data_IF_123499188347
#
_entry.id   IF_123499188347
#
_cell.length_a   1.000
_cell.length_b   1.000
_cell.length_c   1.000
_cell.angle_alpha   90.00
_cell.angle_beta   90.00
_cell.angle_gamma   90.00
#
_symmetry.space_group_name_H-M   'P 1'
#
loop_
_entity.id
_entity.type
_entity.pdbx_description
1 polymer ?
#
# COMPACT_ATOMS: atom_id res chain seq x y z
N UNK A 1 4.70 -8.99 1.39
CA UNK A 1 3.99 -7.94 0.23
C UNK A 1 3.38 -8.89 -0.16
N UNK A 2 1.99 -8.72 -0.16
CA UNK A 2 1.37 -9.12 -1.46
C UNK A 2 1.33 -8.84 -3.04
N UNK A 3 1.50 -9.79 -3.82
CA UNK A 3 1.96 -9.37 -5.34
C UNK A 3 0.87 -9.83 -5.99
N UNK A 4 0.49 -9.61 -7.21
CA UNK A 4 -0.48 -10.12 -8.23
C UNK A 4 0.30 -10.11 -9.16
N UNK A 5 0.43 -11.20 -10.24
CA UNK A 5 1.49 -11.80 -10.95
C UNK A 5 0.44 -11.86 -12.14
N UNK A 6 0.18 -11.85 -13.40
CA UNK A 6 -0.60 -11.80 -14.71
C UNK A 6 0.35 -11.94 -16.02
N UNK A 7 0.96 -12.87 -16.34
CA UNK A 7 1.49 -12.79 -17.59
C UNK A 7 2.78 -12.30 -17.34
N UNK A 8 3.23 -11.07 -18.15
CA UNK A 8 4.60 -10.53 -17.80
C UNK A 8 3.77 -8.83 -16.96
N UNK A 9 3.09 -8.80 -16.07
CA UNK A 9 2.76 -7.85 -15.42
C UNK A 9 2.91 -8.24 -13.88
N UNK A 10 4.01 -7.67 -13.06
CA UNK A 10 3.79 -7.67 -11.45
C UNK A 10 3.23 -6.73 -10.84
N UNK A 11 2.52 -6.65 -10.18
CA UNK A 11 1.90 -5.75 -9.62
C UNK A 11 1.86 -5.97 -7.87
N UNK A 12 2.22 -4.75 -7.47
CA UNK A 12 2.33 -5.36 -5.32
C UNK A 12 1.26 -4.42 -5.28
N UNK A 13 0.36 -5.12 -5.13
CA UNK A 13 -0.78 -4.96 -3.93
C UNK A 13 -0.80 -4.25 -2.45
N UNK A 14 -0.42 -4.99 -1.68
CA UNK A 14 0.29 -4.11 -0.29
C UNK A 14 1.35 -4.88 0.09
N UNK A 15 2.55 -3.86 1.11
CA UNK A 15 3.44 -4.00 1.55
C UNK A 15 3.17 -4.11 3.30
N UNK A 16 3.21 -4.99 4.17
CA UNK A 16 3.42 -4.77 5.54
C UNK A 16 4.25 -5.60 6.53
N UNK A 17 4.87 -4.90 7.05
CA UNK A 17 6.32 -4.92 7.69
C UNK A 17 6.20 -4.79 9.37
N UNK A 18 7.33 -5.51 10.03
CA UNK A 18 7.91 -5.19 11.33
C UNK A 18 9.58 -5.19 11.47
N UNK A 19 10.04 -3.72 11.47
CA UNK A 19 11.15 -3.29 11.08
C UNK A 19 11.87 -3.93 12.30
N UNK A 20 11.82 -4.54 13.41
CA UNK A 20 12.10 -5.13 14.54
C UNK A 20 11.79 -6.86 15.10
N UNK A 21 11.19 -7.34 13.57
CA UNK A 21 11.06 -8.48 13.57
C UNK A 21 11.91 -9.59 12.91
N UNK A 22 12.51 -10.44 12.87
CA UNK A 22 13.92 -11.18 12.45
C UNK A 22 14.28 -12.37 13.07
N UNK A 23 15.47 -12.78 12.47
CA UNK A 23 16.09 -13.92 13.47
C UNK A 23 16.74 -14.06 14.38
N UNK A 24 17.07 -12.45 14.64
CA UNK A 24 17.58 -12.19 15.74
C UNK A 24 16.73 -12.08 17.56
N UNK A 25 15.12 -11.97 17.17
CA UNK A 25 14.43 -12.11 17.75
C UNK A 25 14.55 -13.75 18.70
N UNK A 26 14.01 -14.74 17.58
CA UNK A 26 15.10 -15.72 17.63
C UNK A 26 15.89 -16.57 18.42
N UNK A 27 16.71 -15.57 18.63
CA UNK A 27 17.81 -16.08 19.04
C UNK A 27 17.99 -15.80 20.52
N UNK A 28 16.98 -14.96 20.34
CA UNK A 28 16.29 -13.66 22.38
C UNK A 28 15.92 -14.54 22.86
N UNK A 29 14.45 -14.76 22.47
CA UNK A 29 13.74 -16.27 22.84
C UNK A 29 14.38 -17.59 23.34
N UNK A 30 15.03 -17.91 22.60
CA UNK A 30 15.74 -19.09 22.70
C UNK A 30 16.87 -18.96 23.60
N UNK A 31 17.63 -17.54 23.76
CA UNK A 31 18.75 -17.06 25.25
C UNK A 31 17.98 -16.63 26.35
N UNK A 32 17.18 -16.11 25.95
CA UNK A 32 16.19 -15.85 27.41
C UNK A 32 15.12 -17.15 28.16
N UNK A 33 14.88 -18.44 27.51
CA UNK A 33 14.52 -19.44 27.42
C UNK A 33 15.67 -20.07 28.12
N UNK A 34 16.77 -19.72 27.85
CA UNK A 34 18.08 -20.81 28.61
C UNK A 34 18.18 -20.11 29.67
N UNK A 35 18.14 -18.83 30.14
CA UNK A 35 18.37 -17.97 31.21
C UNK A 35 17.04 -18.47 32.30
N UNK A 36 15.95 -18.42 31.97
CA UNK A 36 15.37 -18.91 32.98
C UNK A 36 15.00 -20.38 33.41
N UNK A 37 15.81 -21.46 32.32
CA UNK A 37 15.69 -22.82 32.80
C UNK A 37 16.85 -22.62 33.98
N UNK A 38 18.26 -22.45 33.48
CA UNK A 38 18.84 -21.68 34.75
C UNK A 38 19.22 -21.03 35.68
N UNK A 39 17.66 -19.88 35.54
CA UNK A 39 17.37 -19.14 37.11
C UNK A 39 18.72 -18.28 36.63
N UNK A 40 18.94 -17.76 35.71
CA UNK A 40 19.94 -16.73 35.69
C UNK A 40 19.07 -15.34 35.26
N UNK A 41 19.47 -14.07 35.58
CA UNK A 41 18.90 -13.19 34.69
C UNK A 41 20.11 -12.03 33.88
N UNK A 42 19.57 -12.39 33.01
CA UNK A 42 20.07 -11.51 31.74
C UNK A 42 20.84 -10.29 32.10
N UNK A 43 20.40 -9.47 33.30
CA UNK A 43 21.22 -8.67 33.72
C UNK A 43 22.95 -8.58 34.57
N UNK A 44 23.08 -10.05 34.94
CA UNK A 44 23.45 -10.58 36.05
C UNK A 44 24.86 -10.80 34.61
N UNK A 45 24.76 -10.86 33.32
CA UNK A 45 25.67 -11.45 32.37
C UNK A 45 26.36 -9.95 32.15
N UNK A 46 27.80 -10.17 31.45
CA UNK A 46 28.31 -9.16 30.92
C UNK A 46 27.83 -9.15 29.62
N UNK A 47 28.49 -7.90 28.95
CA UNK A 47 27.69 -7.88 27.23
C UNK A 47 28.63 -8.59 26.64
N UNK A 48 29.29 -9.61 26.72
CA UNK A 48 30.30 -10.59 26.14
C UNK A 48 30.06 -11.42 26.45
N UNK A 49 29.46 -12.08 27.93
CA UNK A 49 28.85 -12.97 28.19
C UNK A 49 27.08 -13.12 27.14
N UNK A 50 26.61 -12.31 27.17
CA UNK A 50 25.48 -12.27 26.87
C UNK A 50 25.30 -12.48 24.98
N UNK A 51 26.55 -11.75 24.82
CA UNK A 51 26.82 -11.91 23.23
C UNK A 51 27.24 -13.55 23.24
N UNK A 52 27.83 -14.03 23.10
CA UNK A 52 28.13 -15.24 23.21
C UNK A 52 26.72 -16.27 23.08
N UNK A 53 26.05 -15.94 24.58
CA UNK A 53 25.12 -16.88 24.65
C UNK A 53 24.23 -16.49 23.59
N UNK A 54 23.68 -15.42 22.74
CA UNK A 54 23.09 -15.07 21.25
C UNK A 54 23.43 -15.83 20.12
N UNK A 55 25.03 -16.03 20.21
CA UNK A 55 25.86 -17.14 19.33
C UNK A 55 25.55 -18.37 19.37
N UNK A 56 25.16 -18.59 20.89
CA UNK A 56 24.66 -20.34 20.94
C UNK A 56 23.29 -20.35 20.72
N UNK A 57 22.43 -19.32 21.00
CA UNK A 57 21.21 -19.31 20.53
C UNK A 57 20.90 -20.02 18.92
N UNK A 58 21.77 -18.88 18.28
CA UNK A 58 21.65 -18.83 16.51
C UNK A 58 21.99 -20.13 16.40
N UNK A 59 23.08 -20.78 16.93
CA UNK A 59 24.29 -22.15 16.27
C UNK A 59 22.92 -23.21 16.61
N UNK A 60 21.87 -23.18 17.99
CA UNK A 60 20.86 -23.57 18.33
C UNK A 60 19.83 -23.86 16.80
N UNK A 61 19.32 -22.41 16.76
CA UNK A 61 18.26 -22.22 15.80
C UNK A 61 18.47 -22.94 14.28
N UNK A 62 20.14 -22.90 14.21
CA UNK A 62 20.28 -23.02 12.66
C UNK A 62 20.46 -25.01 12.42
N UNK A 63 20.95 -25.37 13.98
CA UNK A 63 20.78 -26.89 14.02
C UNK A 63 19.41 -27.17 13.65
N UNK A 64 18.78 -27.14 14.37
CA UNK A 64 17.06 -27.60 14.55
C UNK A 64 16.90 -27.21 13.02
N UNK A 65 17.01 -26.58 11.81
CA UNK A 65 16.69 -26.80 10.70
C UNK A 65 17.27 -27.98 10.03
N UNK A 66 17.96 -28.85 10.51
CA UNK A 66 18.11 -30.23 10.16
C UNK A 66 17.91 -31.51 11.51
N UNK A 67 17.80 -31.06 12.48
CA UNK A 67 17.90 -31.86 13.36
C UNK A 67 16.81 -31.73 14.27
N UNK A 68 16.26 -32.97 14.78
CA UNK A 68 14.62 -33.07 15.80
C UNK A 68 14.71 -32.29 17.25
N UNK A 69 16.58 -32.19 17.54
CA UNK A 69 16.63 -31.68 18.62
C UNK A 69 18.35 -31.66 18.80
N UNK A 70 18.69 -30.36 19.44
CA UNK A 70 20.22 -30.05 19.27
C UNK A 70 20.10 -29.76 20.95
N UNK A 71 21.72 -29.22 21.34
CA UNK A 71 22.36 -29.60 22.57
C UNK A 71 23.37 -27.62 22.36
N UNK A 72 22.27 -26.88 23.41
CA UNK A 72 22.78 -25.62 23.27
C UNK A 72 24.03 -25.37 24.76
N UNK A 73 24.84 -25.23 24.77
CA UNK A 73 26.22 -24.72 25.75
C UNK A 73 26.45 -23.90 25.62
N UNK A 74 26.47 -23.04 27.46
CA UNK A 74 27.05 -21.83 27.30
C UNK A 74 27.75 -21.90 28.63
N UNK A 75 28.74 -20.68 28.56
CA UNK A 75 29.52 -21.17 30.33
C UNK A 75 29.70 -18.93 30.61
N UNK A 76 28.63 -19.48 31.72
CA UNK A 76 28.37 -18.11 32.52
C UNK A 76 29.29 -17.90 33.97
N UNK A 77 29.69 -17.13 33.75
CA UNK A 77 30.52 -16.94 35.37
C UNK A 77 31.44 -17.98 35.57
N UNK A 78 31.95 -18.29 34.58
CA UNK A 78 32.91 -19.43 34.79
C UNK A 78 32.20 -21.07 34.88
N UNK A 79 30.69 -20.99 34.83
CA UNK A 79 30.50 -22.37 35.15
C UNK A 79 29.64 -22.64 33.64
N UNK A 80 29.78 -23.72 33.34
CA UNK A 80 29.41 -24.27 32.01
C UNK A 80 27.71 -24.68 32.25
N UNK A 81 26.74 -24.45 31.89
CA UNK A 81 24.77 -24.73 31.63
C UNK A 81 24.96 -25.29 30.13
N UNK A 82 24.17 -26.27 29.91
CA UNK A 82 23.37 -26.61 28.74
C UNK A 82 22.00 -27.40 29.08
N UNK A 83 21.53 -27.18 28.03
CA UNK A 83 20.01 -27.04 27.47
C UNK A 83 19.96 -28.31 26.53
N UNK A 84 19.03 -28.67 26.24
CA UNK A 84 18.38 -29.47 25.23
C UNK A 84 16.89 -28.95 24.36
N UNK A 85 16.99 -28.31 23.25
CA UNK A 85 16.20 -27.86 21.94
C UNK A 85 15.57 -28.54 21.14
N UNK A 86 14.01 -28.61 21.28
CA UNK A 86 13.82 -28.85 20.04
C UNK A 86 13.06 -27.27 19.32
N UNK A 87 11.95 -28.39 18.09
CA UNK A 87 11.47 -26.97 17.76
C UNK A 87 9.86 -27.00 18.25
N UNK A 88 9.27 -27.76 18.99
CA UNK A 88 8.29 -27.10 19.90
C UNK A 88 8.84 -26.73 21.02
N UNK A 89 10.00 -26.81 21.56
CA UNK A 89 10.34 -25.87 22.60
C UNK A 89 10.84 -24.41 22.34
N UNK A 90 11.35 -24.21 20.86
CA UNK A 90 11.46 -22.96 20.66
C UNK A 90 9.89 -22.34 20.29
N UNK A 91 9.11 -23.05 19.95
CA UNK A 91 7.77 -22.56 19.21
C UNK A 91 7.37 -21.75 20.33
N UNK A 92 6.97 -22.40 21.60
CA UNK A 92 6.56 -21.88 22.65
C UNK A 92 7.06 -20.73 23.78
N UNK A 93 8.36 -21.04 23.51
CA UNK A 93 9.54 -19.39 24.19
C UNK A 93 9.20 -18.41 23.26
N UNK A 94 9.10 -18.61 21.96
CA UNK A 94 8.92 -17.51 20.77
C UNK A 94 7.65 -17.06 20.89
N UNK A 95 6.38 -17.66 21.72
CA UNK A 95 5.14 -17.41 21.34
C UNK A 95 4.61 -15.42 20.57
N UNK A 96 5.66 -14.24 21.40
CA UNK A 96 5.28 -13.32 21.24
C UNK A 96 5.62 -13.26 19.87
N UNK A 97 6.78 -13.51 18.76
CA UNK A 97 7.00 -13.38 17.13
C UNK A 97 5.76 -13.93 17.28
N UNK A 98 5.34 -14.88 17.00
CA UNK A 98 4.22 -15.51 16.31
C UNK A 98 2.95 -14.32 16.39
N UNK A 99 2.84 -13.53 17.78
CA UNK A 99 1.61 -12.88 17.39
C UNK A 99 1.72 -11.90 16.71
N UNK A 100 2.99 -11.14 16.78
CA UNK A 100 3.66 -9.90 15.65
C UNK A 100 3.63 -10.40 14.41
N UNK A 101 4.24 -11.49 14.12
CA UNK A 101 3.93 -12.24 12.45
C UNK A 101 2.64 -12.08 11.96
N UNK A 102 1.45 -12.78 12.61
CA UNK A 102 0.18 -12.97 12.36
C UNK A 102 -0.36 -11.69 12.44
N UNK A 103 -0.22 -10.49 12.92
CA UNK A 103 -0.70 -8.53 12.91
C UNK A 103 -0.35 -8.24 11.48
N UNK A 104 1.13 -8.32 11.11
CA UNK A 104 1.74 -8.27 9.69
C UNK A 104 1.39 -8.59 8.68
N UNK A 105 0.64 -9.99 8.59
CA UNK A 105 0.11 -10.98 7.47
C UNK A 105 -0.97 -10.16 7.69
N UNK A 106 -2.12 -9.95 8.68
CA UNK A 106 -3.59 -9.49 8.68
C UNK A 106 -3.51 -8.25 7.88
N UNK A 107 -2.59 -7.19 8.75
CA UNK A 107 -2.52 -6.05 7.80
C UNK A 107 -2.25 -6.20 6.09
N UNK A 108 -1.47 -6.84 5.77
CA UNK A 108 -1.13 -6.94 4.28
C UNK A 108 -2.08 -7.57 3.69
N UNK A 109 -3.16 -8.90 4.18
CA UNK A 109 -4.26 -9.07 3.59
C UNK A 109 -5.10 -8.12 3.24
N UNK A 110 -5.46 -7.00 4.94
CA UNK A 110 -6.80 -6.11 4.68
C UNK A 110 -6.57 -4.63 3.85
N UNK A 111 -5.11 -4.53 3.73
CA UNK A 111 -4.97 -3.28 2.80
C UNK A 111 -4.38 -3.57 1.48
N UNK A 112 -3.95 -5.47 0.72
CA UNK A 112 -4.23 -5.47 -0.43
C UNK A 112 -5.19 -6.17 -0.81
N UNK A 113 -6.91 -6.26 0.40
CA UNK A 113 -8.02 -6.44 0.13
C UNK A 113 -8.26 -7.89 -0.86
N UNK A 114 -7.22 -8.95 0.26
CA UNK A 114 -7.27 -10.53 -0.37
C UNK A 114 -7.86 -11.04 0.78
N UNK A 115 -8.30 -12.43 0.88
CA UNK A 115 -8.64 -13.38 1.69
C UNK A 115 -7.54 -14.33 1.07
N UNK A 116 -7.17 -15.11 1.96
CA UNK A 116 -6.31 -16.49 2.62
C UNK A 116 -6.69 -17.49 1.19
N UNK A 117 -8.27 -17.22 0.85
CA UNK A 117 -8.35 -18.36 -0.55
C UNK A 117 -7.83 -17.41 -1.78
N UNK A 118 -7.47 -16.82 -1.99
CA UNK A 118 -6.86 -15.91 -2.74
C UNK A 118 -5.39 -16.10 -3.16
N UNK A 119 -4.68 -16.50 -2.57
CA UNK A 119 -3.18 -16.56 -1.99
C UNK A 119 -2.93 -17.79 -2.80
N UNK A 120 -2.53 -17.94 -4.17
CA UNK A 120 -2.28 -19.13 -5.06
C UNK A 120 -0.55 -19.58 -4.18
N UNK A 121 -0.05 -18.69 -3.89
CA UNK A 121 1.69 -19.17 -3.05
C UNK A 121 2.01 -18.31 -2.14
N UNK A 122 2.79 -19.19 -1.19
CA UNK A 122 3.58 -18.19 0.10
C UNK A 122 5.04 -18.70 -0.24
N UNK A 123 5.58 -17.37 -1.03
CA UNK A 123 7.53 -17.41 -0.98
C UNK A 123 7.56 -16.94 0.38
N UNK A 124 9.03 -17.87 0.81
CA UNK A 124 9.60 -17.48 1.72
C UNK A 124 10.75 -17.47 1.66
N UNK A 125 11.47 -15.65 2.04
CA UNK A 125 12.87 -15.10 1.67
C UNK A 125 13.24 -15.01 2.81
N UNK A 126 14.95 -14.61 2.55
CA UNK A 126 15.52 -14.78 3.41
C UNK A 126 15.88 -16.06 4.69
N UNK A 127 16.98 -15.88 5.93
CA UNK A 127 17.27 -17.19 5.91
C UNK A 127 16.18 -17.38 7.23
N UNK A 128 15.38 -16.64 8.20
CA UNK A 128 14.81 -17.64 8.70
C UNK A 128 13.58 -18.05 8.15
N UNK A 129 13.57 -17.84 6.44
CA UNK A 129 12.39 -18.58 6.15
C UNK A 129 12.82 -20.24 5.63
N UNK A 130 14.06 -20.61 5.87
CA UNK A 130 14.35 -21.78 6.30
C UNK A 130 13.85 -22.50 7.36
N UNK A 131 13.82 -21.67 8.29
CA UNK A 131 13.64 -22.54 9.68
C UNK A 131 11.99 -23.08 9.28
N UNK A 132 12.02 -24.47 9.74
CA UNK A 132 11.17 -25.69 9.74
C UNK A 132 9.94 -25.31 10.71
N UNK A 133 9.89 -24.61 11.88
CA UNK A 133 8.85 -23.53 12.53
C UNK A 133 8.30 -22.40 11.68
N UNK A 134 8.91 -21.82 10.92
CA UNK A 134 8.45 -20.94 10.05
C UNK A 134 7.41 -21.36 9.15
N UNK A 135 8.42 -22.40 8.39
CA UNK A 135 7.19 -23.01 7.49
C UNK A 135 6.14 -23.70 7.39
N UNK A 136 6.07 -24.62 8.86
CA UNK A 136 4.86 -25.00 9.40
C UNK A 136 4.08 -24.32 9.72
N UNK A 137 4.13 -23.04 10.53
CA UNK A 137 3.35 -22.02 10.85
C UNK A 137 3.02 -21.08 9.51
N UNK A 138 3.24 -21.06 8.51
CA UNK A 138 2.79 -20.76 6.96
C UNK A 138 1.92 -21.79 6.53
N UNK A 139 2.50 -22.76 6.27
CA UNK A 139 1.33 -24.07 5.80
C UNK A 139 0.61 -24.06 6.57
N UNK A 140 0.39 -23.96 8.31
CA UNK A 140 -0.88 -24.23 8.91
C UNK A 140 -1.37 -23.00 8.56
N UNK A 141 -1.45 -21.85 8.57
CA UNK A 141 -2.02 -20.63 8.22
C UNK A 141 -2.79 -20.36 6.39
N UNK A 142 -2.15 -20.96 5.86
CA UNK A 142 -2.80 -20.83 4.41
C UNK A 142 -3.03 -22.14 3.61
N UNK A 143 -3.09 -23.29 4.29
CA UNK A 143 -3.12 -24.13 4.10
C UNK A 143 -2.43 -24.86 2.68
N UNK A 144 -1.77 -24.51 2.68
CA UNK A 144 -0.44 -24.80 1.28
C UNK A 144 0.73 -24.80 1.83
N UNK A 145 1.50 -25.72 1.02
CA UNK A 145 3.19 -25.70 1.17
C UNK A 145 3.57 -24.57 0.79
N UNK A 146 4.41 -23.70 1.87
CA UNK A 146 5.00 -22.56 1.11
C UNK A 146 6.21 -22.87 0.48
N UNK A 147 6.77 -22.13 -0.39
CA UNK A 147 7.74 -22.05 -1.42
C UNK A 147 9.25 -21.97 -0.84
N UNK A 148 10.11 -22.46 -0.79
CA UNK A 148 11.36 -22.59 0.19
C UNK A 148 12.36 -22.83 -1.00
N UNK A 149 13.56 -22.06 -1.28
CA UNK A 149 14.22 -22.11 -2.46
C UNK A 149 15.93 -22.45 -1.57
N UNK A 150 16.90 -23.40 -1.97
CA UNK A 150 18.05 -23.18 -1.99
C UNK A 150 18.91 -22.29 -1.79
N UNK A 151 18.03 -20.86 -2.47
CA UNK A 151 18.73 -19.56 -2.52
C UNK A 151 18.15 -18.16 -1.49
N UNK A 152 17.30 -19.01 -0.96
CA UNK A 152 16.41 -17.88 0.19
C UNK A 152 16.94 -16.62 0.33
N UNK A 153 18.05 -16.66 1.13
CA UNK A 153 19.02 -15.92 1.19
C UNK A 153 19.58 -15.17 0.17
N UNK A 154 19.35 -15.44 -1.10
CA UNK A 154 20.30 -14.50 -2.16
C UNK A 154 18.78 -14.08 -3.21
N UNK A 155 17.59 -14.50 -2.76
CA UNK A 155 16.23 -14.70 -3.72
C UNK A 155 16.00 -12.33 -4.08
N UNK A 156 16.58 -11.62 -2.99
CA UNK A 156 16.85 -9.83 -3.33
C UNK A 156 17.28 -9.94 -3.76
N UNK A 157 18.67 -10.22 -3.89
CA UNK A 157 19.84 -9.62 -4.88
C UNK A 157 19.77 -10.61 -6.64
N UNK A 158 19.09 -11.59 -6.58
CA UNK A 158 18.58 -12.00 -7.75
C UNK A 158 17.68 -11.38 -8.47
N UNK A 159 16.31 -11.32 -7.61
CA UNK A 159 15.27 -10.11 -8.01
C UNK A 159 15.65 -8.48 -8.53
N UNK A 160 16.55 -8.25 -8.11
CA UNK A 160 17.58 -6.62 -8.41
C UNK A 160 17.82 -6.72 -9.36
N UNK A 161 18.72 -7.73 -9.80
CA UNK A 161 19.37 -8.56 -10.93
C UNK A 161 18.07 -8.23 -12.01
N UNK A 162 17.06 -8.90 -11.90
CA UNK A 162 15.90 -9.00 -13.30
C UNK A 162 15.32 -7.34 -12.98
N UNK A 163 15.11 -6.53 -12.03
CA UNK A 163 14.63 -5.32 -11.90
C UNK A 163 15.55 -4.40 -12.89
N UNK A 164 16.83 -4.54 -12.51
CA UNK A 164 17.87 -3.93 -13.49
C UNK A 164 17.99 -4.44 -15.23
N UNK A 165 17.66 -5.34 -15.44
CA UNK A 165 17.62 -6.20 -16.73
C UNK A 165 16.10 -5.56 -17.02
N UNK A 166 14.88 -4.78 -16.77
CA UNK A 166 13.81 -4.44 -16.86
C UNK A 166 14.03 -3.14 -16.74
N UNK A 167 14.51 -2.77 -16.24
CA UNK A 167 14.73 -0.86 -16.59
C UNK A 167 15.89 -0.81 -17.32
N UNK A 168 16.70 -1.46 -17.92
CA UNK A 168 17.55 -1.87 -19.10
C UNK A 168 16.65 -1.99 -20.67
N UNK A 169 16.03 -2.53 -20.33
CA UNK A 169 15.04 -3.13 -21.24
C UNK A 169 15.53 -3.81 -22.27
N UNK A 170 16.51 -5.19 -21.28
CA UNK A 170 16.81 -6.57 -22.28
C UNK A 170 16.19 -7.34 -22.55
N UNK A 171 16.57 -7.73 -23.90
CA UNK A 171 15.15 -8.24 -24.44
C UNK A 171 14.59 -9.28 -23.76
N UNK A 172 15.72 -10.30 -22.72
CA UNK A 172 14.96 -11.47 -22.09
C UNK A 172 13.84 -10.90 -21.20
N UNK A 173 13.93 -10.15 -20.61
CA UNK A 173 12.75 -9.35 -19.78
C UNK A 173 12.31 -7.72 -19.79
N UNK A 174 12.25 -7.06 -20.93
CA UNK A 174 12.09 -5.66 -21.29
C UNK A 174 9.95 -5.87 -21.50
N UNK A 175 9.41 -6.94 -21.97
CA UNK A 175 7.91 -7.28 -21.25
C UNK A 175 7.24 -7.49 -20.31
N UNK A 176 8.24 -7.58 -19.16
CA UNK A 176 7.75 -7.79 -17.80
C UNK A 176 7.64 -5.71 -17.76
N UNK A 177 6.41 -5.73 -16.95
CA UNK A 177 5.73 -4.37 -15.98
C UNK A 177 6.03 -4.66 -14.99
N UNK A 178 6.43 -4.19 -13.80
CA UNK A 178 6.84 -3.57 -12.76
C UNK A 178 5.73 -2.89 -12.09
N UNK A 179 4.87 -2.39 -10.84
CA UNK A 179 4.04 -1.51 -10.34
C UNK A 179 4.53 -2.13 -9.07
N UNK A 180 5.07 -0.92 -8.38
CA UNK A 180 4.87 -0.67 -7.44
C UNK A 180 4.36 0.22 -6.25
N UNK A 181 4.32 0.43 -5.38
CA UNK A 181 3.29 1.04 -4.11
C UNK A 181 4.03 1.91 -3.28
N UNK A 182 3.41 3.04 -2.86
CA UNK A 182 3.99 3.87 -1.91
C UNK A 182 3.92 3.19 -0.62
N UNK A 183 5.40 3.17 0.26
CA UNK A 183 5.10 2.04 1.18
C UNK A 183 4.86 2.57 2.58
N UNK A 184 4.70 4.02 2.67
CA UNK A 184 4.22 4.41 3.56
C UNK A 184 3.39 6.08 3.50
N UNK A 185 2.37 6.18 4.00
CA UNK A 185 1.43 7.66 3.82
C UNK A 185 2.50 8.73 3.84
N UNK A 186 2.43 9.77 2.58
CA UNK A 186 2.77 11.00 2.64
C UNK A 186 1.68 11.53 2.69
N UNK A 187 2.02 13.67 3.88
CA UNK A 187 1.50 14.12 4.01
C UNK A 187 1.87 15.61 4.31
N UNK A 188 1.19 16.20 5.23
CA UNK A 188 1.11 17.52 5.95
C UNK A 188 0.79 17.67 7.42
N UNK A 189 1.12 18.12 8.22
CA UNK A 189 0.61 18.85 9.47
C UNK A 189 -0.07 20.16 9.08
N UNK A 190 -1.44 19.84 9.81
CA UNK A 190 -2.73 20.38 9.62
C UNK A 190 -3.39 21.07 11.47
N UNK A 191 -3.57 22.39 11.12
CA UNK A 191 -3.77 22.13 12.18
C UNK A 191 -5.15 22.22 13.06
N UNK A 192 -5.14 21.24 14.17
CA UNK A 192 -6.59 20.55 14.57
C UNK A 192 -7.33 21.70 15.10
N UNK A 193 -8.68 21.83 15.12
CA UNK A 193 -9.79 22.57 15.44
C UNK A 193 -10.62 21.86 16.84
N UNK A 194 -10.04 20.89 17.58
CA UNK A 194 -10.23 20.41 18.83
C UNK A 194 -9.86 20.61 19.95
N UNK A 195 -9.33 21.68 19.88
CA UNK A 195 -8.51 22.51 20.83
C UNK A 195 -6.91 21.61 21.31
N UNK A 196 -6.78 21.11 20.34
CA UNK A 196 -5.20 20.28 20.57
C UNK A 196 -4.34 21.64 19.97
N UNK A 197 -2.79 21.36 20.78
CA UNK A 197 -2.12 22.53 20.40
C UNK A 197 -1.37 21.64 19.06
N UNK A 198 -1.60 20.47 18.82
CA UNK A 198 -0.74 19.22 18.19
C UNK A 198 -1.33 19.40 16.85
N UNK A 199 -0.46 19.53 15.42
CA UNK A 199 -0.92 19.21 14.19
C UNK A 199 -1.79 17.95 13.95
N UNK A 200 -2.68 17.59 13.16
CA UNK A 200 -3.05 16.23 12.72
C UNK A 200 -2.45 15.89 11.30
N UNK A 201 -2.28 14.56 10.93
CA UNK A 201 -1.33 14.50 9.85
C UNK A 201 -2.71 14.45 8.77
N UNK A 202 -2.62 15.16 7.79
CA UNK A 202 -3.57 15.08 6.35
C UNK A 202 -2.45 14.44 5.40
N UNK A 203 -2.72 13.60 5.16
CA UNK A 203 -2.80 12.67 4.24
C UNK A 203 -2.81 12.87 2.79
N UNK A 204 -1.83 12.95 2.08
CA UNK A 204 -2.31 13.31 0.30
C UNK A 204 -1.79 11.90 -0.43
N UNK A 205 -0.75 11.44 -0.30
CA UNK A 205 -1.01 9.77 -0.80
C UNK A 205 -0.89 8.67 0.24
N UNK A 206 -2.04 8.05 0.00
CA UNK A 206 -1.40 6.71 0.97
C UNK A 206 -0.61 5.72 1.16
N UNK A 207 -0.49 5.18 1.99
CA UNK A 207 0.23 4.13 1.87
C UNK A 207 -0.80 2.76 0.34
N UNK A 208 -0.03 2.20 0.21
CA UNK A 208 -0.47 1.21 -1.13
C UNK A 208 -0.89 1.81 -1.88
N UNK A 209 -0.67 3.06 -1.95
CA UNK A 209 -1.20 4.26 -3.43
C UNK A 209 -0.02 3.59 -4.35
N UNK A 210 -0.19 3.01 -5.66
CA UNK A 210 0.47 2.21 -7.14
C UNK A 210 1.41 3.92 -7.61
N UNK A 211 2.55 3.28 -7.70
CA UNK A 211 3.53 4.68 -8.23
C UNK A 211 3.50 4.19 -10.15
N UNK A 212 3.90 5.29 -10.37
CA UNK A 212 4.11 7.20 -9.50
C UNK A 212 2.49 7.29 -9.40
N UNK A 213 2.70 8.12 -8.47
CA UNK A 213 1.30 8.79 -7.93
C UNK A 213 1.46 10.42 -7.98
N UNK A 214 0.54 11.45 -8.74
CA UNK A 214 0.41 12.40 -8.29
C UNK A 214 -1.43 13.09 -7.56
N UNK A 215 -1.12 13.58 -6.10
CA UNK A 215 -2.59 13.58 -5.27
C UNK A 215 -2.08 15.77 -5.06
N UNK A 216 -3.39 16.31 -5.11
CA UNK A 216 -3.83 17.62 -4.74
C UNK A 216 -5.09 17.56 -3.79
N UNK A 217 -4.54 18.75 -2.95
CA UNK A 217 -5.43 18.85 -1.51
C UNK A 217 -4.91 20.51 -1.13
N UNK A 218 -6.56 21.03 -1.46
CA UNK A 218 -6.71 22.46 -0.70
C UNK A 218 -6.66 22.62 0.89
N UNK A 219 -5.93 23.82 1.44
CA UNK A 219 -6.17 24.02 2.25
C UNK A 219 -6.19 25.45 2.50
N UNK A 220 -7.09 26.07 3.49
CA UNK A 220 -7.06 26.92 3.85
C UNK A 220 -6.19 27.98 4.90
N UNK A 221 -5.90 29.30 5.26
CA UNK A 221 -5.04 30.05 6.28
C UNK A 221 -6.11 30.13 7.39
N UNK A 222 -5.95 29.87 8.21
CA UNK A 222 -5.86 29.51 9.86
C UNK A 222 -6.22 30.71 10.75
N UNK A 223 -5.55 32.09 10.25
CA UNK A 223 -5.66 33.04 10.78
C UNK A 223 -5.92 34.42 10.10
N UNK A 224 -6.74 35.36 10.70
CA UNK A 224 -6.89 36.72 10.42
C UNK A 224 -5.43 37.28 9.88
N UNK A 225 -5.05 37.82 9.00
CA UNK A 225 -4.18 38.33 8.07
C UNK A 225 -2.49 38.07 8.12
N UNK A 226 -2.85 36.25 8.13
CA UNK A 226 -2.04 35.72 8.23
C UNK A 226 -1.07 35.56 6.78
N UNK A 227 0.32 36.39 6.67
CA UNK A 227 1.61 36.42 5.32
C UNK A 227 2.38 35.22 4.82
N UNK A 228 2.07 33.80 5.93
CA UNK A 228 3.46 33.03 5.90
C UNK A 228 2.28 31.82 6.42
N UNK A 229 2.70 30.56 5.65
CA UNK A 229 2.21 29.49 5.63
C UNK A 229 3.30 28.70 5.86
N UNK A 230 3.22 27.83 7.22
CA UNK A 230 4.79 26.85 7.38
C UNK A 230 4.10 25.27 6.50
N UNK A 231 4.82 24.98 5.61
CA UNK A 231 3.99 23.25 5.41
C UNK A 231 5.06 22.43 5.89
N UNK A 232 4.51 21.92 6.98
CA UNK A 232 5.53 20.73 7.21
C UNK A 232 5.28 19.38 7.08
N UNK A 233 6.13 18.46 5.95
CA UNK A 233 5.59 17.51 5.05
C UNK A 233 6.47 16.65 6.25
N UNK A 234 5.69 15.52 6.16
CA UNK A 234 5.79 14.21 6.78
C UNK A 234 5.70 12.72 6.10
N UNK A 235 6.15 11.57 6.41
CA UNK A 235 5.96 10.03 6.35
C UNK A 235 5.53 9.77 7.45
N UNK A 236 4.47 8.68 7.34
CA UNK A 236 3.86 7.88 8.29
C UNK A 236 2.23 7.59 8.64
N UNK A 237 2.20 6.93 9.55
CA UNK A 237 0.73 6.36 9.62
C UNK A 237 0.07 6.83 10.94
N UNK A 238 0.87 8.17 11.84
CA UNK A 238 0.39 7.98 12.78
C UNK A 238 -0.67 9.54 12.78
N UNK A 239 -1.86 9.72 13.70
CA UNK A 239 -3.15 10.41 13.65
C UNK A 239 -1.91 11.77 13.73
N UNK A 240 -1.22 12.49 14.91
CA UNK A 240 -0.62 13.57 15.48
C UNK A 240 0.96 13.36 14.07
N UNK A 241 0.91 15.13 13.71
CA UNK A 241 1.83 15.13 12.69
C UNK A 241 3.44 15.25 12.72
N UNK A 242 3.70 15.11 14.27
CA UNK A 242 5.37 15.35 15.05
C UNK A 242 5.29 13.47 15.25
N UNK A 243 4.42 12.64 15.41
CA UNK A 243 4.69 11.40 15.61
C UNK A 243 5.14 10.82 14.46
N UNK A 244 4.72 11.39 13.36
CA UNK A 244 5.12 10.89 11.97
C UNK A 244 6.77 11.24 11.90
N UNK A 245 7.58 11.01 10.40
CA UNK A 245 9.02 11.59 10.33
C UNK A 245 9.05 12.38 9.49
N UNK A 246 9.41 13.37 9.53
CA UNK A 246 9.87 14.43 9.37
C UNK A 246 10.75 14.63 7.61
N UNK A 247 10.07 14.73 6.67
CA UNK A 247 11.07 15.15 5.34
C UNK A 247 11.29 16.16 4.93
N UNK A 248 10.86 17.43 5.49
CA UNK A 248 11.02 18.87 5.34
C UNK A 248 9.81 19.72 5.64
N UNK A 249 10.55 21.02 5.54
CA UNK A 249 9.71 22.19 5.70
C UNK A 249 9.32 23.38 4.62
N UNK A 250 8.57 23.85 4.41
CA UNK A 250 8.14 25.15 3.21
C UNK A 250 7.52 25.96 3.67
N UNK A 251 8.21 27.28 3.41
CA UNK A 251 7.67 28.97 4.22
C UNK A 251 6.85 29.10 2.97
N UNK A 252 5.87 29.54 2.56
CA UNK A 252 4.66 30.00 1.68
C UNK A 252 4.16 31.31 1.64
N UNK A 253 4.27 32.39 1.21
CA UNK A 253 4.22 33.77 1.48
C UNK A 253 2.18 34.04 0.94
N UNK A 254 1.39 34.31 1.25
CA UNK A 254 0.04 34.34 1.29
C UNK A 254 -0.32 36.06 1.41
N UNK A 255 -1.34 36.49 0.81
CA UNK A 255 -1.92 37.35 0.78
C UNK A 255 -2.46 37.61 1.98
N UNK A 256 -2.56 38.83 3.21
CA UNK A 256 -3.59 38.91 4.26
C UNK A 256 -4.78 38.80 3.93
N UNK A 257 -5.15 38.19 4.42
CA UNK A 257 -6.96 38.31 4.67
C UNK A 257 -7.66 38.14 5.58
N UNK A 258 -8.91 37.85 5.89
CA UNK A 258 -9.35 36.66 7.10
C UNK A 258 -9.06 35.19 6.85
N UNK A 259 -9.09 34.93 8.40
CA UNK A 259 -9.32 33.19 8.53
C UNK A 259 -9.69 32.46 7.11
N UNK A 260 -9.47 31.87 6.62
CA UNK A 260 -10.40 30.70 5.35
C UNK A 260 -10.51 31.24 4.34
N UNK A 261 -10.18 32.56 3.72
CA UNK A 261 -10.64 33.48 2.58
C UNK A 261 -9.48 33.17 1.71
N UNK A 262 -8.64 32.66 2.00
CA UNK A 262 -7.11 32.23 1.41
C UNK A 262 -7.12 30.95 1.49
N UNK A 263 -6.25 30.05 0.41
CA UNK A 263 -6.08 28.76 -0.36
C UNK A 263 -4.89 28.85 -1.02
N UNK A 264 -4.45 27.36 -0.12
CA UNK A 264 -2.94 27.27 -1.31
C UNK A 264 -3.31 25.42 -1.07
N UNK A 265 -3.57 25.43 -2.91
CA UNK A 265 -3.52 23.82 -3.68
C UNK A 265 -2.06 23.45 -2.85
N UNK A 266 -1.91 22.02 -2.23
CA UNK A 266 -0.72 21.42 -2.02
C UNK A 266 -0.80 20.32 -2.92
N UNK A 267 0.02 19.77 -4.09
CA UNK A 267 0.37 18.75 -4.78
C UNK A 267 1.33 18.03 -4.12
N UNK A 268 1.34 16.82 -4.61
CA UNK A 268 2.38 15.77 -4.12
C UNK A 268 2.48 15.07 -4.94
N UNK A 269 4.06 14.78 -5.82
CA UNK A 269 4.03 13.81 -7.17
C UNK A 269 5.22 12.84 -6.20
N UNK A 270 5.12 11.62 -6.71
CA UNK A 270 5.96 10.74 -6.14
C UNK A 270 5.83 9.64 -7.04
N UNK A 271 7.19 9.75 -6.96
CA UNK A 271 7.88 8.28 -7.98
C UNK A 271 8.43 7.16 -7.08
N UNK A 272 8.86 5.64 -8.13
CA UNK A 272 9.30 4.87 -8.25
C UNK A 272 10.60 4.83 -7.39
N UNK A 273 11.63 5.52 -7.41
CA UNK A 273 12.82 5.99 -6.43
C UNK A 273 12.51 6.50 -5.74
N UNK A 274 11.59 7.22 -5.17
CA UNK A 274 11.63 7.69 -3.87
C UNK A 274 11.74 9.50 -4.07
N UNK A 275 11.47 9.86 -5.02
CA UNK A 275 11.82 10.82 -5.39
C UNK A 275 10.29 11.52 -4.68
N UNK A 276 9.91 12.63 -4.24
CA UNK A 276 9.14 13.68 -3.75
C UNK A 276 8.78 14.85 -3.89
N UNK A 277 8.04 15.13 -4.98
CA UNK A 277 7.94 16.80 -5.41
C UNK A 277 6.69 17.15 -4.72
N UNK A 278 7.03 18.28 -4.06
CA UNK A 278 6.17 19.03 -3.35
C UNK A 278 5.79 20.12 -4.18
N UNK A 279 4.47 20.63 -4.26
CA UNK A 279 4.70 21.93 -5.43
C UNK A 279 3.38 22.62 -3.95
N UNK A 280 3.54 23.54 -3.90
CA UNK A 280 2.43 25.12 -3.76
C UNK A 280 2.22 26.37 -4.91
N UNK A 281 0.38 26.09 -5.30
CA UNK A 281 -0.05 26.99 -5.77
C UNK A 281 -0.78 28.20 -4.93
N UNK A 282 -0.57 29.33 -4.60
CA UNK A 282 -2.32 29.47 -4.47
C UNK A 282 -2.68 31.05 -6.09
N UNK A 283 -3.61 30.51 -6.44
CA UNK A 283 -4.61 30.91 -7.50
C UNK A 283 -5.07 32.53 -7.68
N UNK A 284 -4.73 32.85 -6.01
CA UNK A 284 -5.04 34.61 -5.68
C UNK A 284 -4.31 35.19 -6.68
N UNK A 285 -2.81 35.34 -5.89
CA UNK A 285 -1.42 35.70 -6.52
C UNK A 285 -0.76 35.38 -7.58
N UNK A 286 -1.49 34.07 -8.27
CA UNK A 286 -0.71 32.95 -9.02
C UNK A 286 0.88 32.35 -8.46
N UNK A 287 1.07 32.68 -7.40
CA UNK A 287 2.77 32.56 -7.30
C UNK A 287 2.61 30.61 -6.06
N UNK A 288 3.84 30.23 -7.17
CA UNK A 288 3.94 28.80 -7.10
C UNK A 288 5.49 28.60 -6.39
N UNK A 289 5.18 27.40 -5.82
CA UNK A 289 6.56 27.10 -4.83
C UNK A 289 7.27 25.52 -4.85
N UNK A 290 8.08 25.19 -5.62
CA UNK A 290 8.72 24.02 -5.92
C UNK A 290 9.92 23.48 -5.52
N UNK A 291 9.90 22.63 -4.53
CA UNK A 291 10.96 21.68 -3.49
C UNK A 291 10.42 20.58 -4.41
N UNK A 292 12.11 19.86 -4.07
CA UNK A 292 12.01 18.31 -4.16
C UNK A 292 12.73 17.54 -3.31
N UNK A 293 12.34 16.55 -2.96
CA UNK A 293 12.72 15.84 -1.06
C UNK A 293 13.04 14.58 -1.81
N UNK A 294 14.29 14.05 -1.76
CA UNK A 294 15.36 12.46 -1.85
C UNK A 294 15.00 12.49 -0.95
N UNK A 295 15.40 11.08 -0.06
CA UNK A 295 15.85 10.45 0.85
C UNK A 295 16.84 10.22 1.01
N UNK A 296 17.89 10.37 0.09
CA UNK A 296 19.34 10.35 0.19
C UNK A 296 20.15 11.31 -0.43
N UNK A 297 21.14 11.84 0.16
CA UNK A 297 22.05 12.85 -0.14
C UNK A 297 22.62 12.70 -1.20
N UNK A 298 22.54 13.24 -2.17
CA UNK A 298 24.21 12.80 -3.55
C UNK A 298 23.52 11.68 -4.31
N UNK A 299 22.43 11.26 -4.51
CA UNK A 299 22.75 10.17 -5.66
C UNK A 299 22.03 10.49 -7.05
N UNK A 300 21.73 11.94 -7.44
CA UNK A 300 21.14 12.26 -8.21
C UNK A 300 22.03 14.11 -9.04
N UNK A 301 22.64 13.71 -10.03
CA UNK A 301 22.86 15.66 -10.48
C UNK A 301 21.58 16.60 -10.81
N UNK A 302 21.09 17.20 -11.35
CA UNK A 302 20.04 18.42 -10.83
C UNK A 302 19.77 18.06 -12.90
N UNK A 303 20.59 18.10 -13.70
CA UNK A 303 19.80 17.31 -14.87
C UNK A 303 19.29 16.46 -14.76
N UNK A 304 19.30 15.39 -14.39
CA UNK A 304 18.65 14.13 -13.74
C UNK A 304 17.51 14.14 -13.33
N UNK A 305 17.38 15.58 -11.49
CA UNK A 305 15.84 15.89 -11.52
C UNK A 305 15.54 16.98 -12.53
N UNK A 306 15.97 17.45 -13.29
CA UNK A 306 15.28 18.25 -14.33
C UNK A 306 14.70 16.94 -15.43
N UNK A 307 14.89 16.38 -15.52
CA UNK A 307 14.45 15.32 -16.53
C UNK A 307 13.56 14.52 -16.30
N UNK A 308 13.88 14.62 -15.02
CA UNK A 308 12.23 13.70 -13.64
C UNK A 308 11.53 14.52 -13.35
N UNK A 309 11.59 16.03 -13.39
CA UNK A 309 10.40 16.67 -13.00
C UNK A 309 9.56 17.13 -14.33
N UNK A 310 10.25 17.07 -15.41
CA UNK A 310 9.62 16.91 -17.02
C UNK A 310 8.90 16.13 -16.87
N UNK A 311 8.98 14.66 -16.21
CA UNK A 311 8.13 13.58 -16.66
C UNK A 311 6.80 13.71 -14.96
N UNK A 312 7.27 13.86 -14.49
CA UNK A 312 5.95 14.55 -13.37
C UNK A 312 4.88 15.29 -13.91
N UNK A 313 5.15 16.01 -14.80
CA UNK A 313 4.30 17.19 -15.10
C UNK A 313 3.08 16.54 -15.97
N UNK A 314 3.47 15.23 -16.93
CA UNK A 314 2.27 14.21 -17.43
C UNK A 314 1.24 13.41 -16.38
N UNK A 315 2.12 13.65 -15.11
CA UNK A 315 1.51 12.97 -14.00
C UNK A 315 0.18 14.19 -12.75
N UNK A 316 0.55 15.00 -13.50
CA UNK A 316 -0.14 16.41 -12.78
C UNK A 316 -1.90 16.95 -13.52
N UNK A 317 -2.17 16.25 -14.47
CA UNK A 317 -3.05 16.04 -15.01
C UNK A 317 -4.16 15.47 -14.18
N UNK A 318 -5.16 15.98 -13.81
CA UNK A 318 -6.40 15.85 -12.77
C UNK A 318 -6.73 14.74 -13.84
N UNK A 319 -7.59 13.40 -13.23
CA UNK A 319 -8.40 12.44 -13.77
C UNK A 319 -9.02 12.68 -14.49
N UNK A 320 -9.81 13.22 -14.05
CA UNK A 320 -10.94 14.13 -14.62
C UNK A 320 -10.90 14.70 -16.20
N UNK A 321 -9.44 15.23 -16.28
CA UNK A 321 -9.21 15.95 -17.59
C UNK A 321 -8.44 15.18 -18.68
N UNK A 322 -8.44 14.21 -18.50
CA UNK A 322 -7.87 12.87 -19.22
C UNK A 322 -9.25 12.91 -20.19
N UNK A 323 -8.74 12.77 -21.14
CA UNK A 323 -9.88 12.01 -22.80
C UNK A 323 -11.07 11.44 -22.41
N UNK A 324 -9.87 10.44 -22.09
CA UNK A 324 -10.75 8.59 -21.83
C UNK A 324 -12.02 9.06 -20.53
N UNK A 325 -11.87 9.91 -19.44
CA UNK A 325 -12.26 9.95 -18.49
C UNK A 325 -13.12 11.00 -18.87
N UNK A 326 -13.27 12.14 -19.28
CA UNK A 326 -14.25 12.95 -20.04
C UNK A 326 -14.91 12.53 -20.58
N UNK A 327 -14.96 11.59 -21.92
CA UNK A 327 -15.72 10.46 -22.76
C UNK A 327 -17.25 9.78 -22.01
N UNK A 328 -16.26 9.31 -20.42
CA UNK A 328 -17.17 8.39 -20.23
C UNK A 328 -17.99 9.39 -19.01
N UNK A 329 -17.96 10.62 -18.56
CA UNK A 329 -18.53 11.13 -18.08
C UNK A 329 -19.52 11.91 -18.68
N UNK A 330 -19.34 12.14 -20.47
CA UNK A 330 -19.93 13.04 -21.19
C UNK A 330 -20.94 11.94 -21.39
N UNK A 331 -20.99 10.48 -21.88
CA UNK A 331 -21.44 9.62 -21.91
C UNK A 331 -22.48 9.07 -21.61
N UNK A 332 -22.31 8.94 -19.83
CA UNK A 332 -23.13 8.91 -18.33
C UNK A 332 -24.38 9.92 -18.25
N UNK A 333 -23.82 11.44 -18.96
CA UNK A 333 -24.54 12.38 -18.51
C UNK A 333 -25.44 12.56 -20.02
N UNK A 334 -25.47 11.76 -20.57
CA UNK A 334 -25.97 12.08 -21.77
C UNK A 334 -27.15 10.81 -21.91
N UNK A 335 -26.73 9.71 -21.66
CA UNK A 335 -27.72 8.65 -21.21
C UNK A 335 -28.63 9.26 -19.86
N UNK A 336 -28.17 9.58 -19.18
CA UNK A 336 -29.33 10.36 -18.00
C UNK A 336 -30.28 11.19 -18.39
N UNK A 337 -29.78 12.37 -19.49
CA UNK A 337 -30.38 13.13 -20.05
C UNK A 337 -31.95 12.26 -20.34
N UNK A 338 -31.42 11.12 -21.23
CA UNK A 338 -32.57 10.21 -22.35
C UNK A 338 -33.20 8.83 -21.90
N UNK A 339 -32.53 9.24 -20.34
CA UNK A 339 -33.51 7.81 -19.63
C UNK A 339 -34.62 9.33 -18.15
N UNK A 340 -35.57 7.78 -17.89
CA UNK A 340 -36.52 8.07 -16.72
C UNK A 340 -36.61 7.24 -15.78
N UNK A 341 -37.22 7.17 -14.77
CA UNK A 341 -37.43 6.69 -13.77
C UNK A 341 -36.25 5.85 -13.17
N UNK A 342 -36.25 4.37 -13.13
CA UNK A 342 -35.50 3.58 -12.13
C UNK A 342 -34.14 3.21 -13.19
N UNK A 343 -33.99 3.22 -14.35
CA UNK A 343 -33.05 3.63 -15.05
C UNK A 343 -32.03 4.96 -14.90
N UNK A 344 -33.08 5.89 -15.07
CA UNK A 344 -32.33 7.38 -15.13
C UNK A 344 -31.86 7.38 -13.62
N UNK A 345 -31.99 7.18 -12.42
CA UNK A 345 -31.33 6.13 -11.15
C UNK A 345 -30.34 5.54 -11.43
N UNK A 346 -30.52 4.37 -12.34
CA UNK A 346 -29.08 3.56 -11.89
C UNK A 346 -27.78 4.30 -12.95
N UNK A 347 -28.13 5.11 -13.69
CA UNK A 347 -27.46 6.03 -14.91
C UNK A 347 -26.77 7.17 -13.86
N UNK A 348 -27.46 7.40 -12.92
CA UNK A 348 -27.36 8.50 -12.01
C UNK A 348 -26.10 8.22 -10.96
N UNK A 349 -26.53 7.24 -10.29
CA UNK A 349 -25.16 6.46 -9.05
C UNK A 349 -24.38 5.86 -9.78
N UNK A 350 -24.02 5.15 -10.99
CA UNK A 350 -22.89 4.73 -12.01
C UNK A 350 -22.01 5.93 -11.99
N UNK A 351 -22.91 7.10 -12.39
CA UNK A 351 -21.66 8.82 -12.82
C UNK A 351 -21.58 9.33 -11.37
N UNK A 352 -22.61 9.03 -10.55
CA UNK A 352 -21.93 9.86 -8.96
C UNK A 352 -20.62 8.90 -8.47
N UNK A 353 -20.72 7.32 -8.84
CA UNK A 353 -20.07 6.46 -8.36
C UNK A 353 -18.41 6.69 -9.01
N UNK A 354 -18.60 6.90 -9.99
CA UNK A 354 -17.03 7.54 -11.33
C UNK A 354 -16.47 8.32 -11.05
N UNK A 355 -17.66 9.41 -11.12
CA UNK A 355 -17.29 11.09 -10.52
C UNK A 355 -16.39 10.93 -9.28
N UNK A 356 -17.22 10.08 -7.86
CA UNK A 356 -16.08 9.88 -6.79
C UNK A 356 -14.81 9.34 -6.78
N UNK A 357 -14.96 8.25 -7.63
CA UNK A 357 -13.43 7.57 -7.76
C UNK A 357 -12.59 8.90 -8.44
N UNK A 358 -12.73 9.38 -9.23
CA UNK A 358 -11.84 10.35 -10.15
C UNK A 358 -11.62 11.50 -8.91
N UNK A 359 -12.52 11.77 -8.14
CA UNK A 359 -11.92 13.02 -6.70
C UNK A 359 -10.69 12.49 -6.35
N UNK A 360 -10.94 10.95 -5.88
CA UNK A 360 -9.56 10.64 -5.20
C UNK A 360 -8.67 10.06 -5.55
N UNK A 361 -8.48 10.74 -7.18
CA UNK A 361 -6.91 10.38 -8.18
C UNK A 361 -6.52 9.23 -8.13
N UNK A 362 -7.08 8.24 -7.82
CA UNK A 362 -6.01 6.81 -7.72
C UNK A 362 -6.34 6.21 -9.04
N UNK A 363 -4.99 6.82 -9.59
CA UNK A 363 -4.71 6.43 -11.37
C UNK A 363 -5.04 4.45 -11.54
N UNK A 364 -4.64 3.75 -10.23
CA UNK A 364 -4.56 2.06 -10.39
C UNK A 364 -6.06 2.00 -9.94
N UNK A 365 -6.73 2.63 -8.85
CA UNK A 365 -8.37 2.19 -8.69
C UNK A 365 -9.07 2.53 -9.87
N UNK A 366 -8.46 3.84 -10.74
CA UNK A 366 -9.27 4.61 -11.87
C UNK A 366 -9.24 3.29 -12.80
N UNK A 367 -8.04 2.90 -13.12
CA UNK A 367 -7.81 2.49 -14.54
C UNK A 367 -8.83 0.84 -14.04
N UNK A 368 -8.64 0.24 -12.51
CA UNK A 368 -9.17 -1.63 -12.41
C UNK A 368 -10.72 -1.15 -12.90
N UNK A 369 -10.92 -0.03 -12.78
CA UNK A 369 -12.80 0.61 -12.55
C UNK A 369 -13.63 0.93 -13.60
N UNK A 370 -12.69 1.73 -14.40
CA UNK A 370 -13.25 1.98 -15.83
C UNK A 370 -13.96 1.37 -16.55
N UNK A 371 -13.23 0.02 -16.99
CA UNK A 371 -13.89 -0.74 -17.43
C UNK A 371 -15.26 -1.59 -17.00
N UNK A 372 -15.28 -1.81 -15.36
CA UNK A 372 -16.83 -2.27 -15.18
C UNK A 372 -17.41 -0.68 -15.23
N UNK A 373 -17.35 0.83 -15.66
CA UNK A 373 -18.46 1.49 -15.60
C UNK A 373 -18.86 1.80 -17.11
N UNK A 374 -17.30 1.50 -18.01
CA UNK A 374 -17.65 1.15 -19.35
C UNK A 374 -18.69 0.19 -19.87
N UNK A 375 -18.53 -0.90 -19.09
CA UNK A 375 -19.46 -1.89 -19.31
C UNK A 375 -20.57 -1.68 -19.02
N UNK A 376 -21.08 -1.40 -17.92
CA UNK A 376 -22.85 -0.61 -17.27
C UNK A 376 -23.37 0.35 -18.56
N UNK A 377 -22.03 1.63 -18.55
CA UNK A 377 -22.88 2.11 -19.20
C UNK A 377 -23.20 2.36 -20.65
N UNK A 378 -22.75 0.37 -21.23
CA UNK A 378 -23.19 0.09 -22.27
C UNK A 378 -24.34 -1.07 -22.28
N UNK A 379 -24.24 -1.57 -21.31
CA UNK A 379 -25.26 -2.11 -20.89
C UNK A 379 -26.64 -1.26 -20.54
N UNK A 380 -26.84 -0.23 -19.81
CA UNK A 380 -27.99 0.45 -19.49
C UNK A 380 -28.28 1.39 -20.94
N UNK A 381 -27.44 1.89 -21.80
CA UNK A 381 -27.43 2.29 -23.01
C UNK A 381 -28.40 1.21 -24.18
N UNK A 382 -27.99 -0.10 -23.70
CA UNK A 382 -28.99 -0.82 -24.78
C UNK A 382 -30.23 -1.19 -24.06
N UNK A 383 -30.64 -1.35 -22.92
CA UNK A 383 -31.80 -0.68 -22.05
C UNK A 383 -32.51 0.07 -22.66
N UNK A 384 -31.52 1.44 -22.62
CA UNK A 384 -32.54 2.47 -23.45
C UNK A 384 -33.07 2.60 -24.54
N UNK A 385 -31.89 1.72 -25.86
CA UNK A 385 -32.58 1.70 -27.18
C UNK A 385 -33.61 0.53 -27.28
N UNK A 386 -33.84 -0.75 -26.56
CA UNK A 386 -34.92 -1.64 -26.45
C UNK A 386 -36.06 -0.98 -25.92
N UNK A 387 -35.87 0.08 -24.99
CA UNK A 387 -37.12 0.88 -24.56
C UNK A 387 -37.78 2.01 -26.09
N UNK A 388 -37.38 2.30 -26.84
CA UNK A 388 -38.46 2.80 -28.48
C UNK A 388 -38.30 1.86 -29.26
N UNK A 389 -38.25 0.80 -29.10
CA UNK A 389 -38.81 -0.33 -30.18
C UNK A 389 -40.45 -0.55 -29.74
N UNK A 390 -41.61 -0.51 -30.22
CA UNK A 390 -42.82 -1.04 -29.94
C UNK A 390 -42.80 -2.64 -29.90
N UNK A 391 -43.19 -3.34 -28.37
CA UNK A 391 -43.57 -4.49 -28.47
C UNK A 391 -43.87 -5.06 -29.83
N UNK A 392 -43.33 -5.91 -30.39
CA UNK A 392 -43.57 -6.96 -31.40
C UNK A 392 -42.64 -7.17 -32.63
N UNK A 393 -41.57 -7.03 -32.63
CA UNK A 393 -40.43 -7.33 -33.37
C UNK A 393 -39.24 -7.90 -32.91
N UNK A 394 -38.60 -8.91 -32.08
CA UNK A 394 -37.60 -9.36 -32.07
C UNK A 394 -37.26 -10.67 -32.91
N UNK A 395 -36.34 -10.69 -33.82
CA UNK A 395 -36.16 -11.59 -34.33
C UNK A 395 -35.25 -12.38 -33.69
N UNK A 396 -34.08 -12.59 -32.61
CA UNK A 396 -33.25 -13.32 -32.10
C UNK A 396 -33.08 -13.51 -30.60
N UNK A 397 -34.01 -13.94 -30.08
CA UNK A 397 -34.20 -14.31 -28.54
C UNK A 397 -35.12 -15.11 -28.17
N UNK A 398 -34.69 -16.51 -28.42
CA UNK A 398 -36.05 -17.74 -27.58
C UNK A 398 -35.17 -17.92 -25.99
N UNK A 399 -34.70 -17.14 -25.52
CA UNK A 399 -34.06 -17.73 -24.15
C UNK A 399 -34.02 -16.37 -23.39
N UNK A 400 -35.15 -15.06 -23.27
CA UNK A 400 -34.24 -13.46 -22.28
C UNK A 400 -36.08 -13.44 -22.00
N UNK A 401 -36.83 -14.29 -22.12
CA UNK A 401 -37.94 -13.92 -21.77
C UNK A 401 -38.38 -13.96 -20.22
N UNK A 402 -37.67 -14.22 -19.41
CA UNK A 402 -37.69 -14.85 -18.05
C UNK A 402 -37.18 -13.75 -17.03
N UNK A 403 -36.42 -12.85 -17.60
CA UNK A 403 -35.89 -11.86 -16.04
C UNK A 403 -36.27 -10.35 -16.93
N UNK A 404 -36.44 -9.14 -16.53
CA UNK A 404 -36.50 -8.01 -16.75
C UNK A 404 -35.30 -7.34 -17.06
N UNK A 405 -34.35 -7.08 -18.16
CA UNK A 405 -32.91 -6.87 -18.96
C UNK A 405 -32.99 -5.85 -17.21
N UNK A 406 -33.84 -4.39 -16.78
CA UNK A 406 -33.37 -3.76 -16.03
C UNK A 406 -33.37 -4.39 -14.66
N UNK A 407 -34.21 -5.27 -14.19
CA UNK A 407 -33.98 -5.76 -12.54
C UNK A 407 -32.59 -6.31 -12.49
N UNK A 408 -32.26 -7.22 -14.10
CA UNK A 408 -30.74 -7.75 -13.48
C UNK A 408 -29.58 -6.84 -13.30
N UNK A 409 -29.99 -5.58 -14.09
CA UNK A 409 -28.85 -4.30 -14.14
C UNK A 409 -28.68 -3.88 -12.54
N UNK A 410 -29.90 -3.69 -12.30
CA UNK A 410 -29.98 -2.90 -10.97
C UNK A 410 -29.64 -4.25 -10.03
N UNK A 411 -30.13 -5.30 -10.07
CA UNK A 411 -29.76 -6.72 -9.05
C UNK A 411 -28.14 -6.36 -8.95
N UNK A 412 -27.71 -6.91 -9.94
CA UNK A 412 -26.04 -6.52 -10.35
C UNK A 412 -25.47 -5.46 -9.65
N UNK A 413 -26.18 -4.58 -9.44
CA UNK A 413 -25.69 -3.10 -9.04
C UNK A 413 -25.43 -2.95 -7.51
N UNK A 414 -27.08 -3.43 -7.14
CA UNK A 414 -27.07 -3.43 -6.13
C UNK A 414 -25.92 -4.13 -4.92
N UNK A 415 -26.08 -5.93 -5.12
CA UNK A 415 -25.18 -6.74 -5.16
C UNK A 415 -23.67 -5.90 -5.21
N UNK A 416 -23.43 -5.18 -6.08
CA UNK A 416 -22.35 -4.67 -6.42
C UNK A 416 -22.11 -3.73 -4.89
N UNK A 417 -23.27 -2.31 -5.02
CA UNK A 417 -22.77 -1.28 -3.82
C UNK A 417 -23.19 -2.13 -2.21
N UNK A 418 -23.44 -3.57 -2.13
CA UNK A 418 -23.92 -4.05 -1.00
C UNK A 418 -22.32 -4.58 -0.49
N UNK A 419 -22.12 -4.88 -1.74
CA UNK A 419 -20.51 -5.82 -1.03
C UNK A 419 -19.03 -4.59 -1.02
N UNK A 420 -19.17 -3.26 -1.57
CA UNK A 420 -18.40 -2.56 -1.14
C UNK A 420 -18.90 -1.07 -0.51
N UNK A 421 -20.18 -1.34 0.47
CA UNK A 421 -20.84 -0.76 1.20
C UNK A 421 -19.25 -0.33 2.44
N UNK A 422 -18.31 -0.95 2.50
CA UNK A 422 -17.75 -0.97 3.83
C UNK A 422 -16.46 -0.35 3.13
N UNK A 423 -16.36 0.22 2.07
CA UNK A 423 -15.15 0.84 1.78
C UNK A 423 -14.77 1.89 1.29
N UNK A 424 -15.59 2.94 1.91
CA UNK A 424 -15.70 4.80 2.16
C UNK A 424 -14.99 5.06 3.70
#
# INVERSE_FOLDING_TARGET
SIVDCFDTMVEILAVSGDNHLGGDDFNEAIAGGFLKEHQLQQKCLSETEYAILLRQAEKCKIALSTLPETKMTAVIGGQTYQSVYTNERVMRESSGIWKRMQRVLRHALQDGRVSLEEIDAVILAGGSGKMPLVQSYMEQLFDQTPLVTGFSDQLIARGLGLVCGVMERKDEVRDYVLTDICPFSLGVGVRNHDGSDRDMMSILIERNTSLPASREKRYYTSHDNQTEVVVNVYQGENYYADDNLPLGQIKFHVPPKRAGEVYIDIRFTYDINGLLEVQLHTPETGQRQTIVIQKEDGSMTEAEKEAKLKVFEKLKIHPKEKEENQYLIAKGEALYVQSTGALRDAIGEWLGYFTSLLEGQDEGKIRKQRKKVEDAFAQLEQILQYQGVPMGMNPYTENWYERDPKEAVIEDFEAWVERHRGES
#
